data_IF_586639621312
#
_entry.id   IF_586639621312
#
_cell.length_a   1.000
_cell.length_b   1.000
_cell.length_c   1.000
_cell.angle_alpha   90.00
_cell.angle_beta   90.00
_cell.angle_gamma   90.00
#
_symmetry.space_group_name_H-M   'P 1'
#
loop_
_entity.id
_entity.type
_entity.pdbx_description
1 polymer ?
#
# COMPACT_ATOMS: atom_id res chain seq x y z
N UNK A 1 21.54 -11.21 11.86
CA UNK A 1 19.99 -11.14 11.66
C UNK A 1 19.31 -9.99 12.76
N UNK A 2 18.13 -9.73 11.98
CA UNK A 2 17.73 -8.81 13.53
C UNK A 2 16.69 -9.85 13.30
N UNK A 3 16.20 -9.91 14.63
CA UNK A 3 14.83 -10.22 15.19
C UNK A 3 13.05 -9.83 14.41
N UNK A 4 12.51 -11.24 14.45
CA UNK A 4 11.32 -10.75 13.32
C UNK A 4 10.49 -9.43 13.51
N UNK A 5 10.46 -9.07 15.27
CA UNK A 5 9.65 -7.98 15.80
C UNK A 5 10.07 -6.79 15.22
N UNK A 6 11.83 -6.47 15.06
CA UNK A 6 12.47 -5.43 14.92
C UNK A 6 12.37 -5.16 13.26
N UNK A 7 12.32 -5.93 12.42
CA UNK A 7 12.13 -5.72 10.56
C UNK A 7 10.82 -5.47 10.70
N UNK A 8 9.82 -5.53 11.52
CA UNK A 8 8.14 -4.88 11.15
C UNK A 8 7.84 -3.57 11.51
N UNK A 9 9.23 -3.68 12.41
CA UNK A 9 8.99 -2.23 12.87
C UNK A 9 9.75 -1.02 12.17
N UNK A 10 10.89 -1.25 11.97
CA UNK A 10 11.85 -0.76 10.79
C UNK A 10 11.27 -0.50 9.64
N UNK A 11 10.54 -1.42 9.04
CA UNK A 11 9.56 -1.56 7.82
C UNK A 11 8.51 -0.50 7.48
N UNK A 12 7.88 0.33 8.68
CA UNK A 12 7.01 1.20 8.93
C UNK A 12 7.37 2.31 8.72
N UNK A 13 7.04 3.14 7.82
CA UNK A 13 7.40 4.65 6.76
C UNK A 13 7.31 6.03 8.01
N UNK A 14 7.49 5.22 8.88
CA UNK A 14 7.39 6.05 10.15
C UNK A 14 8.79 7.11 9.88
N UNK A 15 9.22 8.03 10.22
CA UNK A 15 10.61 9.23 10.25
C UNK A 15 11.09 8.65 11.30
N UNK A 16 10.47 8.24 13.02
CA UNK A 16 11.40 7.57 13.56
C UNK A 16 12.20 6.28 13.41
N UNK A 17 11.31 5.64 12.89
CA UNK A 17 11.81 4.58 12.60
C UNK A 17 12.79 4.10 11.37
N UNK A 18 12.71 5.06 10.26
CA UNK A 18 13.59 4.99 9.12
C UNK A 18 14.93 5.68 9.25
N UNK A 19 14.84 6.87 10.45
CA UNK A 19 15.61 7.27 11.18
C UNK A 19 16.58 6.72 11.86
N UNK A 20 16.13 5.67 12.76
CA UNK A 20 16.41 4.79 13.54
C UNK A 20 17.32 3.46 12.66
N UNK A 21 16.92 3.27 11.72
CA UNK A 21 17.43 2.11 10.62
C UNK A 21 18.67 2.83 9.97
N UNK A 22 18.68 3.82 9.20
CA UNK A 22 19.77 4.81 8.75
C UNK A 22 20.91 4.84 10.21
N UNK A 23 20.93 5.00 11.35
CA UNK A 23 21.41 5.26 12.81
C UNK A 23 22.24 4.01 13.16
N UNK A 24 21.47 2.38 12.24
CA UNK A 24 21.88 1.03 12.61
C UNK A 24 22.94 0.68 11.46
N UNK A 25 22.51 1.41 10.34
CA UNK A 25 23.83 1.20 9.36
C UNK A 25 24.97 2.22 9.27
N UNK A 26 25.06 3.10 10.35
CA UNK A 26 25.78 3.85 10.48
C UNK A 26 26.74 3.48 11.89
N UNK A 27 26.25 3.12 12.67
CA UNK A 27 27.08 1.96 13.33
C UNK A 27 27.79 0.71 13.19
N UNK A 28 26.82 0.15 12.32
CA UNK A 28 27.91 -1.00 11.42
C UNK A 28 28.86 -0.75 10.74
N UNK A 29 28.72 0.51 9.85
CA UNK A 29 30.00 0.76 8.84
C UNK A 29 30.88 1.47 9.95
N UNK A 30 30.54 2.26 10.86
CA UNK A 30 31.67 2.75 11.71
C UNK A 30 32.71 1.63 12.44
N UNK A 31 31.75 0.76 13.05
CA UNK A 31 32.44 -0.81 13.61
C UNK A 31 32.97 -1.16 12.55
N UNK A 32 32.81 -1.27 11.25
CA UNK A 32 34.00 -2.36 10.35
C UNK A 32 35.11 -1.17 10.16
N UNK A 33 34.43 0.04 9.89
CA UNK A 33 35.55 0.48 9.58
C UNK A 33 36.77 1.10 10.77
N UNK A 34 36.44 1.07 12.20
CA UNK A 34 36.97 0.59 13.71
C UNK A 34 38.03 -0.26 13.42
N UNK A 35 37.30 -1.47 12.90
CA UNK A 35 38.16 -2.87 12.76
C UNK A 35 39.01 -2.60 11.71
N UNK A 36 38.91 -2.27 10.85
CA UNK A 36 39.93 -1.82 9.74
C UNK A 36 40.95 -1.19 10.01
N UNK A 37 41.02 -0.03 10.69
CA UNK A 37 41.97 1.25 11.11
C UNK A 37 42.72 0.01 12.25
N UNK A 38 42.14 -0.47 13.47
CA UNK A 38 42.61 -1.30 14.44
C UNK A 38 43.56 -2.63 13.95
N UNK A 39 43.27 -3.14 12.44
CA UNK A 39 44.14 -4.07 11.56
C UNK A 39 45.19 -2.91 11.16
N UNK A 40 44.69 -2.09 10.49
CA UNK A 40 45.96 -1.26 9.96
C UNK A 40 46.75 -0.50 10.86
N UNK A 41 46.53 -0.44 12.06
CA UNK A 41 47.67 0.36 13.27
C UNK A 41 48.03 -0.96 13.76
N UNK A 42 47.71 -2.22 14.02
CA UNK A 42 48.64 -3.05 14.41
C UNK A 42 49.62 -3.63 13.06
N UNK A 43 49.48 -3.65 11.84
CA UNK A 43 50.37 -3.74 10.77
C UNK A 43 51.37 -3.16 10.11
N UNK A 44 50.54 -1.63 10.79
CA UNK A 44 51.78 -0.38 10.56
C UNK A 44 51.88 0.43 11.42
N UNK A 45 52.59 0.26 13.03
CA UNK A 45 53.25 0.75 13.59
C UNK A 45 53.71 2.18 13.70
N UNK A 46 53.89 2.95 12.74
CA UNK A 46 54.30 3.97 12.30
C UNK A 46 52.79 4.57 12.12
N UNK A 47 51.78 4.38 11.40
CA UNK A 47 50.32 4.87 11.24
C UNK A 47 49.45 4.61 12.40
N UNK A 48 49.70 6.16 13.17
CA UNK A 48 48.48 5.61 14.65
C UNK A 48 47.92 7.70 14.55
N UNK A 49 46.82 6.78 14.02
CA UNK A 49 45.42 7.52 13.70
C UNK A 49 44.95 8.83 15.18
N UNK A 50 45.25 8.64 16.54
CA UNK A 50 45.05 8.32 17.48
C UNK A 50 46.21 8.93 18.13
N UNK A 51 47.34 8.75 17.62
CA UNK A 51 48.84 9.22 18.30
C UNK A 51 49.41 10.00 17.88
N UNK A 52 49.34 11.83 18.61
CA UNK A 52 50.34 12.91 17.88
C UNK A 52 51.77 12.46 18.18
N UNK A 53 52.47 11.24 17.70
CA UNK A 53 54.13 11.33 17.62
C UNK A 53 54.27 11.08 16.82
N UNK A 54 53.87 11.33 14.89
CA UNK A 54 54.44 11.64 13.88
C UNK A 54 54.59 12.82 13.54
N UNK A 55 53.43 14.06 13.88
CA UNK A 55 53.40 15.37 13.33
C UNK A 55 53.90 16.07 14.15
N UNK A 56 54.75 15.81 15.54
CA UNK A 56 55.47 16.43 16.29
C UNK A 56 56.72 16.74 16.15
N UNK A 57 57.15 16.05 14.66
CA UNK A 57 58.13 16.00 14.02
C UNK A 57 58.33 17.27 13.10
N UNK A 58 57.76 18.03 12.05
CA UNK A 58 57.47 18.80 10.99
C UNK A 58 56.37 19.66 11.73
N UNK A 59 57.45 21.00 11.41
CA UNK A 59 56.33 22.17 11.35
C UNK A 59 55.06 22.13 10.33
N UNK A 60 54.16 23.06 10.39
CA UNK A 60 52.76 22.89 9.19
C UNK A 60 53.14 23.58 7.94
N UNK A 61 53.99 24.47 7.75
CA UNK A 61 55.03 24.63 6.76
C UNK A 61 55.96 24.31 5.92
N UNK A 62 56.35 23.01 6.39
CA UNK A 62 57.25 22.00 5.78
C UNK A 62 56.65 20.99 5.23
N UNK A 63 55.20 20.47 6.02
CA UNK A 63 54.40 19.49 5.15
C UNK A 63 53.75 20.38 4.19
N UNK A 64 53.32 22.11 3.73
CA UNK A 64 52.92 22.62 2.96
C UNK A 64 54.01 22.51 1.95
N UNK A 65 55.33 22.94 2.18
CA UNK A 65 56.13 22.76 0.98
C UNK A 65 56.28 21.34 0.50
N UNK A 66 55.99 20.45 0.87
CA UNK A 66 56.40 19.17 0.44
C UNK A 66 54.96 18.52 -0.12
N UNK A 67 54.16 19.38 -0.47
CA UNK A 67 52.65 19.50 -1.82
C UNK A 67 51.66 18.20 -0.89
N UNK A 68 51.73 17.66 0.26
CA UNK A 68 51.33 16.97 1.04
C UNK A 68 49.31 17.27 1.01
N UNK A 69 49.33 18.61 1.77
CA UNK A 69 48.06 19.26 1.52
C UNK A 69 47.25 19.72 0.03
N UNK A 70 48.20 19.81 -0.83
CA UNK A 70 47.54 19.52 -2.30
C UNK A 70 47.10 18.62 -2.18
N UNK A 71 47.19 17.17 -1.97
CA UNK A 71 46.78 15.92 -2.76
C UNK A 71 45.82 16.04 -1.70
N UNK A 72 45.70 16.09 -0.91
CA UNK A 72 44.30 15.75 0.09
C UNK A 72 43.58 16.79 -0.06
N UNK A 73 44.11 17.94 -0.24
CA UNK A 73 42.61 18.64 -1.21
C UNK A 73 42.07 18.82 -2.65
N UNK A 74 42.71 17.87 -3.10
CA UNK A 74 42.08 17.78 -4.42
C UNK A 74 41.47 16.37 -4.18
N UNK A 75 41.88 15.14 -3.69
CA UNK A 75 41.22 13.96 -2.93
C UNK A 75 39.62 14.24 -2.20
N UNK A 76 40.10 15.34 -1.39
CA UNK A 76 38.32 15.70 -0.70
C UNK A 76 37.88 16.10 -1.82
N UNK A 77 38.35 17.91 -2.72
CA UNK A 77 37.18 18.45 -3.68
C UNK A 77 36.78 17.28 -4.73
N UNK A 78 37.71 16.05 -4.92
CA UNK A 78 37.15 15.18 -5.86
C UNK A 78 35.78 13.73 -5.10
N UNK A 79 36.03 14.10 -4.23
CA UNK A 79 35.04 13.40 -3.45
C UNK A 79 33.68 14.00 -2.63
N UNK A 80 33.71 15.49 -2.72
CA UNK A 80 32.80 16.23 -2.85
C UNK A 80 32.03 16.15 -4.08
N UNK A 81 32.88 16.64 -5.35
CA UNK A 81 31.90 16.96 -6.68
C UNK A 81 31.35 15.35 -6.62
N UNK A 82 32.09 14.25 -6.73
CA UNK A 82 31.12 13.50 -6.75
C UNK A 82 30.15 13.03 -5.99
N UNK A 83 30.32 13.65 -4.62
CA UNK A 83 28.82 13.32 -4.14
C UNK A 83 27.83 14.60 -4.71
N UNK A 84 27.76 15.54 -4.72
CA UNK A 84 27.26 16.43 -5.30
C UNK A 84 26.74 15.71 -6.83
N UNK A 85 27.37 15.21 -7.31
CA UNK A 85 27.08 14.74 -8.39
C UNK A 85 26.17 13.44 -8.55
N UNK A 86 26.38 12.60 -7.60
CA UNK A 86 25.54 11.61 -7.19
C UNK A 86 23.97 12.16 -6.93
N UNK A 87 24.13 12.80 -5.81
CA UNK A 87 23.03 13.10 -5.38
C UNK A 87 21.86 14.34 -6.80
N UNK A 88 22.82 14.87 -7.44
CA UNK A 88 22.12 15.56 -8.43
C UNK A 88 20.93 14.60 -9.28
N UNK A 89 21.85 13.28 -10.01
CA UNK A 89 21.49 12.32 -10.65
C UNK A 89 20.06 11.58 -9.47
N UNK A 90 20.48 11.13 -8.41
CA UNK A 90 19.46 10.44 -7.75
C UNK A 90 18.23 11.77 -7.62
N UNK A 91 18.08 12.78 -7.31
CA UNK A 91 17.29 13.64 -7.33
C UNK A 91 16.45 13.80 -8.93
N UNK A 92 17.06 13.54 -9.97
CA UNK A 92 16.97 13.14 -11.30
C UNK A 92 15.94 12.00 -11.64
N UNK A 93 16.16 11.33 -11.06
CA UNK A 93 15.88 9.71 -11.38
C UNK A 93 14.89 9.49 -10.14
N UNK A 94 14.64 10.49 -9.32
CA UNK A 94 12.95 10.07 -8.41
C UNK A 94 12.75 11.16 -9.01
N UNK A 95 12.66 11.96 -9.27
CA UNK A 95 11.77 13.04 -10.12
C UNK A 95 10.99 12.43 -11.62
N UNK A 96 11.72 12.05 -12.30
CA UNK A 96 11.81 11.00 -13.63
C UNK A 96 10.70 9.72 -12.60
N UNK A 97 10.92 9.05 -11.58
CA UNK A 97 10.03 7.89 -11.38
C UNK A 97 9.20 8.33 -10.66
N UNK A 98 8.82 9.67 -9.61
CA UNK A 98 7.51 10.17 -9.79
C UNK A 98 6.54 10.47 -11.01
N UNK A 99 7.13 11.10 -12.01
CA UNK A 99 6.76 11.58 -13.18
C UNK A 99 6.01 10.63 -13.93
N UNK A 100 7.30 9.24 -14.12
CA UNK A 100 6.19 8.17 -14.08
C UNK A 100 4.93 7.02 -13.83
N UNK A 101 4.84 7.74 -12.36
CA UNK A 101 4.05 6.97 -11.58
C UNK A 101 2.73 7.78 -11.93
N UNK A 102 3.48 8.94 -11.79
CA UNK A 102 1.88 10.15 -12.03
C UNK A 102 1.13 10.04 -13.24
N UNK A 103 1.76 9.94 -14.07
CA UNK A 103 1.40 9.30 -15.68
C UNK A 103 0.77 7.80 -15.27
N UNK A 104 1.37 7.28 -14.83
CA UNK A 104 1.01 5.56 -14.85
C UNK A 104 -0.54 5.09 -14.01
N UNK A 105 -0.37 5.81 -12.93
CA UNK A 105 -1.10 5.76 -11.74
C UNK A 105 -2.38 6.51 -11.65
N UNK A 106 -1.82 8.13 -11.33
CA UNK A 106 -3.20 9.06 -11.11
C UNK A 106 -1.80 10.21 -10.32
N UNK A 107 -1.90 11.68 -10.77
CA UNK A 107 -1.75 12.66 -9.89
C UNK A 107 -1.37 12.46 -8.29
N UNK A 108 -2.56 11.87 -7.85
CA UNK A 108 -2.59 11.96 -6.45
C UNK A 108 -1.99 10.92 -5.60
N UNK A 109 -0.98 10.03 -6.55
CA UNK A 109 0.10 9.13 -5.99
C UNK A 109 1.14 9.88 -5.63
N UNK A 110 1.40 11.38 -6.18
CA UNK A 110 2.68 11.89 -6.05
C UNK A 110 2.44 12.06 -4.17
N UNK A 111 1.67 12.32 -3.60
CA UNK A 111 1.61 12.55 -2.50
C UNK A 111 2.10 11.52 -1.62
N UNK A 112 1.72 10.22 -2.24
CA UNK A 112 2.53 8.69 -1.42
C UNK A 112 4.13 9.10 -1.74
N UNK A 113 4.44 9.22 -2.73
CA UNK A 113 6.09 10.06 -2.89
C UNK A 113 6.42 11.24 -1.53
N UNK A 114 5.84 12.22 -1.75
CA UNK A 114 6.20 13.23 -1.19
C UNK A 114 6.50 12.59 0.69
N UNK A 115 5.92 11.87 1.22
CA UNK A 115 5.25 11.34 2.40
C UNK A 115 6.72 10.32 3.02
N UNK A 116 7.52 9.86 2.04
CA UNK A 116 8.50 8.97 2.16
C UNK A 116 9.70 9.53 2.81
N UNK A 117 9.66 9.44 4.09
CA UNK A 117 10.94 10.03 4.38
C UNK A 117 12.55 9.84 4.43
N UNK A 118 12.30 8.46 3.93
CA UNK A 118 13.96 8.05 2.97
C UNK A 118 14.74 9.21 2.19
N UNK A 119 13.71 9.82 1.35
CA UNK A 119 14.59 10.44 0.22
C UNK A 119 15.04 12.17 0.70
N UNK A 120 14.49 12.50 1.72
CA UNK A 120 14.58 13.61 2.61
C UNK A 120 15.77 13.34 4.10
N UNK A 121 15.89 12.08 4.23
CA UNK A 121 17.46 11.27 5.22
C UNK A 121 18.38 11.54 4.11
N UNK A 122 18.07 11.02 3.35
CA UNK A 122 19.43 10.33 2.08
C UNK A 122 19.89 12.16 1.64
N UNK A 123 18.85 12.81 1.03
CA UNK A 123 19.46 14.22 0.95
C UNK A 123 20.12 15.24 2.12
N UNK A 124 19.47 14.64 3.16
CA UNK A 124 19.91 15.31 4.43
C UNK A 124 21.19 15.13 4.57
N UNK A 125 21.49 13.59 4.69
CA UNK A 125 22.91 12.84 4.80
C UNK A 125 23.81 13.50 3.62
N UNK A 126 23.62 13.53 2.34
CA UNK A 126 24.35 13.74 1.64
C UNK A 126 24.92 15.69 1.74
N UNK A 127 23.70 16.35 2.37
CA UNK A 127 24.55 17.86 2.37
C UNK A 127 25.05 17.96 3.19
N UNK A 128 25.11 17.72 4.39
CA UNK A 128 25.82 17.73 5.74
C UNK A 128 27.14 17.27 5.16
N UNK A 129 26.88 15.94 4.59
CA UNK A 129 29.05 15.11 4.29
C UNK A 129 29.59 16.55 3.10
N UNK A 130 28.54 16.97 2.19
CA UNK A 130 29.18 18.00 1.30
C UNK A 130 29.50 19.38 1.94
N UNK A 131 29.15 19.30 3.17
CA UNK A 131 29.36 21.36 3.77
C UNK A 131 30.11 20.67 4.99
N UNK A 132 30.57 19.75 5.05
CA UNK A 132 31.75 19.10 5.96
C UNK A 132 32.73 18.73 5.38
N UNK A 133 32.68 17.91 4.31
CA UNK A 133 34.24 18.43 2.83
C UNK A 133 34.22 19.55 2.61
N UNK A 134 33.30 20.49 2.80
CA UNK A 134 33.68 22.01 1.85
C UNK A 134 34.14 22.28 3.06
N UNK A 135 34.00 22.96 4.45
CA UNK A 135 34.35 23.65 5.48
C UNK A 135 35.92 23.17 5.70
N UNK A 136 35.81 21.26 5.80
CA UNK A 136 37.30 21.37 5.74
C UNK A 136 38.53 21.46 4.77
N UNK A 137 38.21 21.72 3.74
CA UNK A 137 38.88 22.08 2.45
C UNK A 137 39.33 23.55 2.84
N UNK A 138 38.23 24.47 3.26
CA UNK A 138 38.76 25.74 3.23
C UNK A 138 39.72 25.43 4.97
N UNK A 139 39.34 24.65 6.15
CA UNK A 139 40.16 24.91 7.32
C UNK A 139 41.23 24.58 6.43
N UNK A 140 41.39 22.98 5.55
CA UNK A 140 43.12 23.27 5.32
C UNK A 140 43.63 24.36 4.89
N UNK A 141 42.85 24.70 4.00
CA UNK A 141 43.17 26.22 3.41
C UNK A 141 43.77 27.43 4.18
N UNK A 142 43.58 27.30 5.03
CA UNK A 142 43.52 28.59 6.65
C UNK A 142 45.16 27.73 7.37
N UNK A 143 45.30 26.24 7.50
CA UNK A 143 46.10 26.09 8.21
C UNK A 143 46.09 26.12 9.89
N UNK A 144 44.88 25.90 10.46
CA UNK A 144 44.02 26.18 11.92
C UNK A 144 44.27 24.94 12.24
N UNK A 145 44.29 23.73 12.14
CA UNK A 145 44.33 22.91 12.57
C UNK A 145 44.99 21.58 12.78
N UNK A 146 46.31 21.93 12.47
CA UNK A 146 47.43 20.96 12.44
C UNK A 146 47.24 19.97 13.33
N UNK A 147 46.93 19.61 14.47
CA UNK A 147 47.29 18.32 15.52
C UNK A 147 45.71 17.49 15.09
N UNK A 148 44.95 17.75 14.44
CA UNK A 148 43.64 16.92 14.50
C UNK A 148 43.50 16.92 12.72
N UNK A 149 43.94 16.87 11.85
CA UNK A 149 43.54 17.13 10.47
C UNK A 149 43.98 16.13 9.77
N UNK A 150 44.51 15.25 10.33
CA UNK A 150 44.53 13.38 9.58
C UNK A 150 43.31 12.67 10.22
N UNK A 151 42.57 12.81 11.48
CA UNK A 151 41.33 12.23 12.07
C UNK A 151 40.37 13.17 10.97
N UNK A 152 40.06 14.23 10.51
CA UNK A 152 39.16 15.19 10.28
C UNK A 152 39.01 14.86 8.71
N UNK A 153 40.13 14.34 7.89
CA UNK A 153 40.50 14.41 6.72
C UNK A 153 39.91 12.80 6.48
N UNK A 154 40.16 11.86 7.68
CA UNK A 154 39.45 10.28 7.57
C UNK A 154 38.21 10.68 7.69
N UNK A 155 37.51 11.11 8.51
CA UNK A 155 36.19 11.40 8.92
C UNK A 155 35.36 11.64 7.88
N UNK A 156 35.99 12.88 6.88
CA UNK A 156 35.36 13.36 5.13
C UNK A 156 35.21 12.01 4.71
N UNK A 157 36.22 10.87 4.63
CA UNK A 157 36.02 10.21 3.91
C UNK A 157 34.98 8.84 3.87
N UNK A 158 35.15 8.90 5.73
CA UNK A 158 34.29 7.84 6.21
C UNK A 158 32.92 8.53 6.11
N UNK A 159 32.39 9.59 6.25
CA UNK A 159 31.11 10.30 5.49
C UNK A 159 30.49 10.10 4.14
N UNK A 160 31.99 10.41 3.74
CA UNK A 160 31.40 9.86 2.00
C UNK A 160 31.02 8.50 1.42
N UNK A 161 31.65 7.31 2.28
CA UNK A 161 31.91 6.09 2.29
C UNK A 161 30.47 5.36 2.58
N UNK A 162 29.51 6.41 3.62
CA UNK A 162 28.53 6.05 4.55
C UNK A 162 27.67 6.67 3.46
N UNK A 163 27.93 7.42 2.58
CA UNK A 163 27.12 8.34 2.19
C UNK A 163 26.57 7.44 0.97
N UNK A 164 27.08 6.78 0.26
CA UNK A 164 27.19 5.75 -0.67
C UNK A 164 26.71 4.34 -0.38
N UNK A 165 27.10 3.73 0.87
CA UNK A 165 26.29 2.89 1.29
C UNK A 165 24.88 3.04 1.34
N UNK A 166 24.46 4.21 2.03
CA UNK A 166 23.28 4.52 2.14
C UNK A 166 22.28 5.15 0.68
N UNK A 167 22.97 5.05 -0.32
CA UNK A 167 21.95 4.88 -1.88
C UNK A 167 21.47 3.83 -1.95
N UNK A 168 22.46 2.56 -1.67
CA UNK A 168 21.75 1.06 -2.15
C UNK A 168 20.29 1.05 -1.49
N UNK A 169 20.00 1.24 0.22
CA UNK A 169 18.55 0.74 0.06
C UNK A 169 17.80 1.77 -0.23
N UNK A 170 18.13 2.86 -0.41
CA UNK A 170 17.20 3.94 -0.96
C UNK A 170 16.68 3.69 -2.42
N UNK A 171 17.81 3.24 -3.69
CA UNK A 171 17.31 3.00 -4.69
C UNK A 171 16.32 1.45 -4.66
N UNK A 172 16.83 0.60 -3.83
CA UNK A 172 15.93 -0.57 -3.75
C UNK A 172 14.74 -0.18 -3.39
N UNK A 173 14.47 1.13 -1.96
CA UNK A 173 12.69 1.26 -2.01
C UNK A 173 12.24 1.99 -3.13
N UNK A 174 13.46 3.11 -3.81
CA UNK A 174 12.78 4.04 -4.91
C UNK A 174 12.14 2.44 -5.99
N UNK A 175 12.61 1.93 -6.35
CA UNK A 175 12.39 0.92 -7.22
C UNK A 175 11.27 -0.45 -6.50
N UNK A 176 10.89 -0.51 -5.46
CA UNK A 176 10.09 -0.97 -4.71
C UNK A 176 8.74 -0.30 -5.03
N UNK A 177 8.31 1.59 -4.71
CA UNK A 177 8.03 2.05 -4.72
C UNK A 177 6.94 2.45 -6.14
N UNK A 178 7.84 1.98 -7.22
CA UNK A 178 7.39 2.16 -9.04
C UNK A 178 6.26 1.21 -8.57
N UNK A 179 6.48 -0.22 -8.26
CA UNK A 179 5.42 -1.56 -8.47
C UNK A 179 3.89 -0.77 -7.66
N UNK A 180 2.99 -0.82 -8.89
CA UNK A 180 1.46 -0.62 -8.27
C UNK A 180 1.20 -1.37 -7.34
N UNK A 181 1.28 -2.63 -7.04
CA UNK A 181 1.01 -3.24 -5.75
C UNK A 181 1.53 -2.64 -4.69
N UNK A 182 2.56 -2.14 -4.35
CA UNK A 182 3.14 -1.30 -3.71
C UNK A 182 2.33 0.00 -3.23
N UNK A 183 2.36 0.65 -4.02
CA UNK A 183 1.57 2.21 -4.28
C UNK A 183 0.04 2.13 -3.55
N UNK A 184 -0.45 0.86 -4.43
CA UNK A 184 -2.18 0.27 -3.81
C UNK A 184 -2.10 0.39 -2.31
N UNK A 185 -1.07 -0.38 -1.54
CA UNK A 185 -0.62 -1.04 -0.46
C UNK A 185 -0.76 0.16 0.74
N UNK A 186 -0.04 1.16 0.29
CA UNK A 186 0.02 2.06 1.11
C UNK A 186 -0.90 3.02 1.03
N UNK A 187 -1.19 3.21 -0.23
CA UNK A 187 -2.57 3.92 -0.07
C UNK A 187 -3.82 3.12 0.80
N UNK A 188 -4.10 1.98 0.46
CA UNK A 188 -4.76 1.52 1.42
C UNK A 188 -5.15 1.73 3.15
N UNK A 189 -3.40 1.96 3.29
CA UNK A 189 -3.43 2.27 4.84
C UNK A 189 -3.89 2.99 5.18
N UNK A 190 -4.05 4.37 3.87
CA UNK A 190 -4.45 5.42 4.50
C UNK A 190 -6.43 5.31 4.69
N UNK A 191 -7.03 4.26 3.87
CA UNK A 191 -8.21 4.07 4.05
C UNK A 191 -8.36 3.52 5.44
N UNK A 192 -8.52 4.87 6.47
CA UNK A 192 -8.39 4.96 8.19
C UNK A 192 -9.77 5.38 8.04
N UNK A 193 -10.75 5.11 9.70
CA UNK A 193 -12.53 5.33 9.81
C UNK A 193 -12.22 6.86 9.67
N UNK A 194 -11.11 7.32 10.37
CA UNK A 194 -10.97 8.60 10.86
C UNK A 194 -11.00 9.60 9.57
N UNK A 195 -10.55 9.44 8.46
CA UNK A 195 -10.15 9.88 7.36
C UNK A 195 -11.58 9.86 6.57
N UNK A 196 -12.14 8.69 6.73
CA UNK A 196 -13.17 8.44 5.76
C UNK A 196 -14.85 9.23 6.62
N UNK A 197 -14.35 9.49 8.01
CA UNK A 197 -15.68 9.87 8.89
C UNK A 197 -15.73 11.92 8.30
N UNK A 198 -14.45 11.79 8.45
CA UNK A 198 -13.78 13.41 8.24
C UNK A 198 -14.34 13.75 6.75
N UNK A 199 -14.09 13.06 6.28
CA UNK A 199 -14.88 13.62 4.17
C UNK A 199 -16.34 13.45 4.71
N UNK A 200 -17.08 12.77 5.05
CA UNK A 200 -18.83 12.83 5.18
C UNK A 200 -19.18 14.01 5.82
N UNK A 201 -18.28 14.36 7.12
CA UNK A 201 -18.89 15.42 8.30
C UNK A 201 -18.66 17.13 7.48
N UNK A 202 -18.28 16.67 6.85
CA UNK A 202 -17.70 18.47 6.53
C UNK A 202 -18.03 18.85 4.33
N UNK A 203 -19.57 18.65 4.31
CA UNK A 203 -19.76 18.72 3.16
C UNK A 203 -19.65 19.99 2.50
N UNK A 204 -18.88 21.14 3.29
CA UNK A 204 -19.35 22.02 2.53
C UNK A 204 -17.34 23.15 2.26
N UNK A 205 -16.28 22.12 2.72
CA UNK A 205 -15.16 22.36 2.06
C UNK A 205 -14.86 21.75 1.09
N UNK A 206 -14.23 22.41 -0.07
CA UNK A 206 -13.07 21.65 -0.89
C UNK A 206 -11.83 21.20 -0.56
N UNK A 207 -12.17 19.74 0.58
CA UNK A 207 -10.76 19.20 0.21
C UNK A 207 -11.55 17.57 -1.09
N UNK A 208 -10.21 18.10 -1.53
CA UNK A 208 -9.25 16.80 -1.63
C UNK A 208 -8.92 15.75 -0.46
N UNK A 209 -9.31 14.43 -0.60
CA UNK A 209 -9.05 13.26 -0.86
C UNK A 209 -10.08 12.33 -0.40
N UNK A 210 -11.25 11.91 -1.12
CA UNK A 210 -11.77 10.04 -0.11
C UNK A 210 -10.43 9.66 -0.05
N UNK A 211 -10.08 8.96 0.45
CA UNK A 211 -8.88 8.19 0.96
C UNK A 211 -8.58 6.92 0.17
N UNK A 212 -10.19 6.36 -0.87
CA UNK A 212 -10.31 5.46 -1.79
C UNK A 212 -10.26 5.88 -2.58
N UNK A 213 -10.44 7.28 -3.50
CA UNK A 213 -10.55 7.80 -4.59
C UNK A 213 -8.75 7.33 -5.02
N UNK A 214 -7.36 7.20 -4.85
CA UNK A 214 -6.85 7.76 -5.17
C UNK A 214 -6.00 6.07 -5.67
N UNK A 215 -6.76 5.10 -4.75
CA UNK A 215 -6.82 3.36 -5.56
C UNK A 215 -7.74 3.21 -6.85
N UNK A 216 -9.02 4.03 -6.96
CA UNK A 216 -10.09 4.05 -7.79
C UNK A 216 -9.31 4.43 -9.09
N UNK A 217 -8.74 5.60 -9.26
CA UNK A 217 -8.14 6.21 -10.04
C UNK A 217 -6.65 4.98 -10.50
N UNK A 218 -6.05 4.61 -9.80
CA UNK A 218 -5.47 3.51 -10.66
C UNK A 218 -6.01 2.10 -10.96
N UNK A 219 -7.36 1.62 -10.58
CA UNK A 219 -8.24 0.43 -10.60
C UNK A 219 -8.89 0.95 -12.40
N UNK A 220 -9.07 1.69 -12.48
CA UNK A 220 -9.89 2.72 -13.90
C UNK A 220 -8.26 2.80 -14.96
N UNK A 221 -7.22 3.51 -14.58
CA UNK A 221 -6.73 3.43 -15.54
C UNK A 221 -5.92 1.87 -15.27
N UNK A 222 -5.66 0.93 -14.71
CA UNK A 222 -5.80 -0.69 -14.85
C UNK A 222 -6.89 -1.24 -16.02
N UNK A 223 -7.89 -0.68 -15.76
CA UNK A 223 -9.13 -1.18 -16.82
C UNK A 223 -9.12 -0.76 -17.89
N UNK A 224 -8.45 0.61 -18.54
CA UNK A 224 -8.28 0.88 -19.68
C UNK A 224 -7.23 0.13 -20.09
N UNK A 225 -6.06 -0.10 -19.50
CA UNK A 225 -4.87 -0.84 -20.11
C UNK A 225 -5.34 -2.05 -20.14
N UNK A 226 -5.99 -2.60 -19.41
CA UNK A 226 -6.90 -4.43 -19.41
C UNK A 226 -5.44 -5.12 -18.33
N UNK A 227 -4.82 -4.14 -17.76
CA UNK A 227 -4.04 -4.56 -16.26
C UNK A 227 -4.96 -5.22 -15.74
N UNK A 228 -5.46 -6.43 -15.75
CA UNK A 228 -6.40 -6.96 -14.74
C UNK A 228 -5.74 -7.70 -13.25
N UNK A 229 -4.24 -7.57 -13.04
CA UNK A 229 -3.72 -7.87 -11.89
C UNK A 229 -3.56 -6.72 -11.18
N UNK A 230 -3.39 -5.15 -12.06
CA UNK A 230 -3.28 -4.27 -10.79
C UNK A 230 -5.15 -3.74 -10.24
N UNK A 231 -6.02 -4.00 -11.31
CA UNK A 231 -7.15 -4.30 -10.89
C UNK A 231 -7.64 -5.12 -9.61
N UNK A 232 -6.98 -5.82 -9.83
CA UNK A 232 -7.44 -7.33 -8.87
C UNK A 232 -6.58 -6.89 -7.37
N UNK A 233 -5.27 -5.97 -7.64
CA UNK A 233 -4.65 -5.56 -6.13
C UNK A 233 -5.26 -4.85 -5.60
N UNK A 234 -5.96 -4.02 -6.38
CA UNK A 234 -6.60 -2.55 -5.74
C UNK A 234 -8.28 -2.98 -5.64
N UNK A 235 -8.69 -3.80 -6.03
CA UNK A 235 -9.90 -4.42 -5.09
C UNK A 235 -9.69 -5.24 -3.91
N UNK A 236 -8.37 -5.60 -4.15
CA UNK A 236 -8.03 -6.55 -3.06
C UNK A 236 -7.61 -5.73 -1.89
N UNK A 237 -6.90 -4.87 -1.82
CA UNK A 237 -6.50 -3.94 -1.04
C UNK A 237 -7.55 -2.94 -0.14
N UNK A 238 -8.72 -2.59 -1.29
CA UNK A 238 -9.88 -1.90 -0.79
C UNK A 238 -10.88 -2.64 0.63
N UNK A 239 -11.53 -4.30 -0.59
CA UNK A 239 -11.77 -5.09 0.19
C UNK A 239 -10.92 -5.11 1.79
N UNK A 240 -9.73 -5.89 1.69
CA UNK A 240 -9.34 -5.67 3.44
C UNK A 240 -9.35 -4.64 4.49
N UNK A 241 -8.92 -3.13 3.42
CA UNK A 241 -8.96 -2.12 4.69
C UNK A 241 -10.45 -2.34 5.07
N UNK A 242 -11.57 -2.21 4.24
CA UNK A 242 -13.67 -2.48 4.70
C UNK A 242 -13.57 -3.26 5.30
N UNK A 243 -12.62 -4.47 5.85
CA UNK A 243 -12.99 -6.01 6.53
C UNK A 243 -12.46 -5.22 8.17
N UNK A 244 -11.31 -4.44 7.71
CA UNK A 244 -10.87 -4.29 9.59
C UNK A 244 -11.37 -3.14 9.60
N UNK A 245 -12.20 -2.30 8.90
CA UNK A 245 -13.30 -0.75 9.55
C UNK A 245 -14.65 -1.92 9.88
N UNK A 246 -15.07 -2.90 9.51
CA UNK A 246 -15.75 -3.77 9.91
C UNK A 246 -15.91 -4.83 11.20
N UNK A 247 -14.67 -4.90 11.83
CA UNK A 247 -13.76 -5.64 12.66
C UNK A 247 -13.72 -4.59 14.05
N UNK A 248 -13.84 -3.12 13.58
CA UNK A 248 -13.22 -2.39 14.61
C UNK A 248 -14.58 -1.97 15.02
N UNK A 249 -15.08 -2.48 16.43
CA UNK A 249 -15.57 -2.13 17.72
C UNK A 249 -16.06 -1.06 18.42
N UNK A 250 -15.04 -0.30 18.07
CA UNK A 250 -14.90 1.40 18.50
C UNK A 250 -15.97 2.29 18.11
N UNK A 251 -16.21 2.02 16.62
CA UNK A 251 -17.51 2.67 16.03
C UNK A 251 -18.62 2.81 16.40
N UNK A 252 -18.85 4.09 16.25
CA UNK A 252 -20.73 3.89 16.55
C UNK A 252 -21.54 3.44 15.13
N UNK A 253 -22.38 2.54 15.36
CA UNK A 253 -22.79 2.16 14.34
C UNK A 253 -22.93 2.91 13.16
N UNK A 254 -23.62 4.25 12.98
CA UNK A 254 -23.82 5.03 12.22
C UNK A 254 -22.80 5.30 11.44
N UNK A 255 -21.65 5.55 11.96
CA UNK A 255 -20.38 6.33 11.24
C UNK A 255 -19.92 5.06 10.30
N UNK A 256 -19.98 3.94 11.23
CA UNK A 256 -19.00 2.39 10.52
C UNK A 256 -20.00 2.62 8.79
N UNK A 257 -21.20 2.27 8.87
CA UNK A 257 -22.43 1.85 7.81
C UNK A 257 -21.83 3.21 6.91
N UNK A 258 -21.77 4.32 7.16
CA UNK A 258 -21.79 5.04 6.08
C UNK A 258 -20.38 4.95 5.20
N UNK A 259 -19.40 4.91 6.26
CA UNK A 259 -18.01 5.08 5.63
C UNK A 259 -18.30 3.37 4.66
N UNK A 260 -18.64 2.28 5.40
CA UNK A 260 -18.83 1.05 4.04
C UNK A 260 -19.34 0.99 3.47
N UNK A 261 -20.24 2.03 3.16
CA UNK A 261 -21.53 2.15 2.09
C UNK A 261 -21.01 2.77 1.19
N UNK A 262 -20.39 3.65 1.49
CA UNK A 262 -19.35 4.35 0.62
C UNK A 262 -18.24 3.55 -0.40
N UNK A 263 -17.57 2.96 0.63
CA UNK A 263 -16.59 2.17 -0.23
C UNK A 263 -17.31 0.82 -0.70
N UNK A 264 -18.24 0.52 -0.98
CA UNK A 264 -19.08 -0.80 -1.48
C UNK A 264 -19.78 0.10 -2.92
N UNK A 265 -20.22 1.08 -2.82
CA UNK A 265 -20.48 1.80 -4.28
C UNK A 265 -19.07 2.25 -4.94
N UNK A 266 -17.95 2.26 -4.43
CA UNK A 266 -16.73 2.12 -4.97
C UNK A 266 -16.57 1.34 -5.71
N UNK A 267 -16.54 -0.09 -5.02
CA UNK A 267 -16.17 -1.51 -5.78
C UNK A 267 -17.62 -1.87 -6.58
N UNK A 268 -18.68 -1.29 -6.81
CA UNK A 268 -19.65 -1.36 -7.36
C UNK A 268 -19.40 -0.69 -8.66
N UNK A 269 -18.65 0.35 -8.58
CA UNK A 269 -18.38 1.10 -9.71
C UNK A 269 -17.52 1.08 -10.67
N UNK A 270 -16.35 0.13 -9.59
CA UNK A 270 -15.28 -1.14 -10.64
C UNK A 270 -16.35 -1.70 -11.06
N UNK A 271 -16.86 -2.52 -10.84
CA UNK A 271 -17.75 -3.26 -11.54
C UNK A 271 -18.40 -3.48 -12.45
N UNK A 272 -19.11 -1.94 -12.17
CA UNK A 272 -20.01 -1.84 -13.38
C UNK A 272 -18.91 -1.41 -14.85
N UNK A 273 -18.07 -0.79 -14.08
CA UNK A 273 -16.78 -0.03 -15.54
C UNK A 273 -16.37 -0.87 -16.12
N UNK A 274 -15.96 -2.25 -15.58
CA UNK A 274 -15.11 -3.98 -15.62
C UNK A 274 -16.78 -4.40 -16.77
N UNK A 275 -18.05 -4.29 -16.36
CA UNK A 275 -19.05 -4.91 -17.41
C UNK A 275 -18.99 -3.81 -18.52
N UNK A 276 -19.25 -2.84 -18.63
CA UNK A 276 -19.36 -1.60 -19.55
C UNK A 276 -17.83 -2.33 -21.09
N UNK A 277 -16.46 -2.59 -20.36
CA UNK A 277 -16.11 -2.93 -21.40
C UNK A 277 -15.63 -4.42 -21.70
N UNK A 278 -16.75 -5.31 -21.27
CA UNK A 278 -16.66 -6.83 -21.43
C UNK A 278 -15.36 -7.49 -20.45
N UNK A 279 -14.83 -6.69 -19.55
CA UNK A 279 -14.47 -7.13 -18.71
C UNK A 279 -14.76 -8.17 -17.48
N UNK A 280 -14.97 -9.47 -17.84
CA UNK A 280 -15.29 -10.58 -16.74
C UNK A 280 -14.39 -10.53 -16.27
N UNK A 281 -13.74 -11.27 -16.33
CA UNK A 281 -12.10 -11.09 -15.03
C UNK A 281 -12.14 -10.03 -13.96
N UNK A 282 -12.24 -8.86 -14.40
CA UNK A 282 -12.06 -8.16 -13.26
C UNK A 282 -13.76 -7.72 -12.53
N UNK A 283 -14.73 -8.02 -13.33
CA UNK A 283 -16.00 -7.97 -12.22
C UNK A 283 -16.27 -9.20 -11.76
N UNK A 284 -15.48 -10.24 -11.96
CA UNK A 284 -15.29 -11.28 -11.12
C UNK A 284 -14.83 -10.91 -9.88
N UNK A 285 -13.41 -10.40 -10.11
CA UNK A 285 -13.11 -9.66 -8.20
C UNK A 285 -13.52 -8.64 -7.67
N UNK A 286 -14.45 -7.73 -8.20
CA UNK A 286 -15.04 -6.96 -7.40
C UNK A 286 -16.82 -7.67 -7.31
N UNK A 287 -17.06 -8.70 -7.77
CA UNK A 287 -18.18 -9.95 -6.57
C UNK A 287 -17.26 -10.17 -5.75
N UNK A 288 -16.23 -11.07 -5.71
CA UNK A 288 -15.81 -11.50 -4.48
C UNK A 288 -15.03 -10.82 -3.62
N UNK A 289 -15.09 -9.53 -3.73
CA UNK A 289 -14.82 -8.82 -2.98
C UNK A 289 -15.79 -7.88 -2.44
N UNK A 290 -17.00 -7.60 -3.03
CA UNK A 290 -18.64 -7.73 -2.58
C UNK A 290 -18.73 -8.52 -1.39
N UNK A 291 -18.83 -10.15 -1.83
CA UNK A 291 -19.10 -11.31 -1.36
C UNK A 291 -18.66 -11.40 0.08
N UNK A 292 -17.48 -11.30 -0.25
CA UNK A 292 -16.31 -11.18 1.20
C UNK A 292 -16.67 -10.18 2.49
N UNK A 293 -17.26 -8.91 1.89
CA UNK A 293 -17.60 -7.72 2.64
C UNK A 293 -18.57 -8.00 3.12
N UNK A 294 -19.34 -8.64 2.53
CA UNK A 294 -21.17 -9.17 2.71
C UNK A 294 -21.17 -10.23 3.91
N UNK A 295 -20.55 -10.98 3.40
CA UNK A 295 -20.45 -12.58 4.77
C UNK A 295 -19.53 -12.13 6.06
N UNK A 296 -18.50 -10.78 6.09
CA UNK A 296 -17.96 -10.07 6.97
C UNK A 296 -18.87 -9.10 7.95
N UNK A 297 -19.98 -8.34 7.36
CA UNK A 297 -20.83 -8.01 7.47
C UNK A 297 -22.05 -8.54 8.20
N UNK A 298 -22.54 -9.95 8.00
CA UNK A 298 -23.35 -10.76 8.25
C UNK A 298 -22.46 -11.16 9.97
N UNK A 299 -21.07 -11.87 9.65
CA UNK A 299 -20.31 -11.82 10.86
C UNK A 299 -20.37 -11.10 11.93
N UNK A 300 -20.44 -9.81 11.61
CA UNK A 300 -20.18 -8.88 12.57
C UNK A 300 -21.73 -8.06 12.66
N UNK A 301 -22.44 -8.33 12.85
CA UNK A 301 -24.15 -7.89 12.68
C UNK A 301 -23.95 -6.55 12.00
N UNK A 302 -23.72 -6.35 10.94
CA UNK A 302 -23.69 -4.82 10.41
C UNK A 302 -24.37 -5.09 9.38
N UNK A 303 -25.96 -5.15 9.98
CA UNK A 303 -27.08 -5.34 8.72
C UNK A 303 -26.98 -4.51 7.77
N UNK A 304 -27.29 -3.06 7.64
CA UNK A 304 -27.23 -2.55 6.78
C UNK A 304 -26.03 -2.89 5.81
N UNK A 305 -24.49 -2.37 5.94
CA UNK A 305 -23.48 -3.02 5.34
C UNK A 305 -23.99 -4.60 4.26
N UNK A 306 -24.37 -5.07 5.08
CA UNK A 306 -25.02 -6.52 4.30
C UNK A 306 -25.86 -6.01 3.23
N UNK A 307 -26.91 -5.58 3.47
CA UNK A 307 -28.06 -4.66 2.66
C UNK A 307 -27.44 -4.08 1.38
N UNK A 308 -26.91 -3.12 1.92
CA UNK A 308 -25.91 -2.23 0.58
C UNK A 308 -24.84 -3.47 0.21
N UNK A 309 -24.09 -4.01 0.43
CA UNK A 309 -23.37 -5.05 -0.37
C UNK A 309 -24.65 -6.32 -1.63
N UNK A 310 -25.52 -6.67 -0.88
CA UNK A 310 -26.46 -7.44 -1.71
C UNK A 310 -27.11 -7.00 -2.84
N UNK A 311 -27.62 -5.47 -2.32
CA UNK A 311 -27.59 -4.74 -3.55
C UNK A 311 -27.35 -4.25 -4.85
N UNK A 312 -26.01 -4.13 -4.20
CA UNK A 312 -24.42 -3.62 -5.08
C UNK A 312 -24.26 -5.37 -6.55
N UNK A 313 -24.56 -6.15 -5.36
CA UNK A 313 -24.19 -7.81 -6.36
C UNK A 313 -25.48 -7.84 -7.09
N UNK A 314 -26.42 -7.23 -7.03
CA UNK A 314 -27.23 -7.27 -7.73
C UNK A 314 -27.97 -6.50 -8.85
N UNK A 315 -26.88 -4.99 -8.33
CA UNK A 315 -26.75 -4.29 -9.75
C UNK A 315 -25.70 -4.93 -10.61
N UNK A 316 -24.68 -5.47 -10.19
CA UNK A 316 -23.88 -5.88 -11.07
C UNK A 316 -23.89 -7.15 -12.43
N UNK A 317 -25.27 -7.87 -11.16
CA UNK A 317 -26.04 -8.82 -11.85
C UNK A 317 -26.98 -8.52 -12.95
N UNK A 318 -27.79 -7.17 -13.39
CA UNK A 318 -28.10 -6.89 -13.62
C UNK A 318 -27.42 -6.05 -15.02
N UNK A 319 -26.58 -5.28 -15.08
CA UNK A 319 -25.48 -5.08 -16.30
C UNK A 319 -24.82 -6.25 -16.45
N UNK A 320 -24.29 -7.32 -15.58
CA UNK A 320 -24.00 -8.51 -16.36
C UNK A 320 -25.31 -9.29 -17.67
N UNK A 321 -26.46 -9.65 -17.05
CA UNK A 321 -27.49 -9.95 -18.11
C UNK A 321 -27.93 -9.09 -19.23
N UNK A 322 -27.62 -7.92 -19.05
CA UNK A 322 -27.25 -6.70 -20.50
C UNK A 322 -26.47 -7.23 -21.22
N UNK A 323 -25.37 -7.84 -20.64
CA UNK A 323 -23.99 -7.84 -21.70
C UNK A 323 -24.30 -9.42 -21.80
N UNK A 324 -25.07 -10.38 -21.47
CA UNK A 324 -24.94 -11.82 -21.38
C UNK A 324 -23.99 -12.94 -21.04
N UNK A 325 -23.68 -12.15 -19.79
CA UNK A 325 -22.10 -12.71 -18.96
C UNK A 325 -22.77 -13.89 -18.54
N UNK A 326 -22.93 -14.98 -19.09
CA UNK A 326 -23.37 -15.90 -18.18
C UNK A 326 -23.01 -16.75 -17.54
N UNK A 327 -21.47 -16.63 -17.52
CA UNK A 327 -20.59 -17.64 -16.17
C UNK A 327 -20.78 -16.33 -15.15
N UNK A 328 -20.74 -15.33 -15.54
CA UNK A 328 -21.08 -14.10 -14.57
C UNK A 328 -22.28 -14.28 -13.39
N UNK A 329 -23.10 -14.39 -14.16
CA UNK A 329 -24.81 -15.11 -13.92
C UNK A 329 -24.94 -15.98 -12.66
N UNK A 330 -24.24 -17.12 -13.03
CA UNK A 330 -23.88 -18.53 -12.31
C UNK A 330 -23.08 -17.72 -10.82
N UNK A 331 -22.15 -17.02 -10.92
CA UNK A 331 -21.19 -16.51 -9.58
C UNK A 331 -22.23 -16.17 -9.17
N UNK A 332 -23.22 -14.79 -9.37
CA UNK A 332 -23.40 -14.30 -8.50
C UNK A 332 -24.49 -14.95 -7.69
N UNK A 333 -24.90 -15.55 -8.22
CA UNK A 333 -25.88 -16.69 -7.62
C UNK A 333 -24.99 -17.26 -6.45
N UNK A 334 -23.96 -18.50 -6.61
CA UNK A 334 -23.37 -18.45 -5.77
C UNK A 334 -22.85 -17.61 -4.73
N UNK A 335 -22.33 -16.33 -4.98
CA UNK A 335 -21.90 -15.22 -4.10
C UNK A 335 -23.04 -14.51 -2.88
N UNK A 336 -24.65 -14.71 -3.40
CA UNK A 336 -25.59 -14.84 -2.84
C UNK A 336 -25.88 -15.87 -1.67
N UNK A 337 -25.69 -17.44 -2.82
CA UNK A 337 -26.01 -18.45 -1.96
C UNK A 337 -25.14 -18.01 -0.61
N UNK A 338 -23.86 -17.88 -0.55
CA UNK A 338 -22.42 -17.99 0.01
C UNK A 338 -23.27 -16.99 1.37
N UNK A 339 -23.27 -15.74 1.12
CA UNK A 339 -23.91 -14.86 2.16
C UNK A 339 -24.90 -15.41 2.89
N UNK A 340 -26.14 -15.67 2.21
CA UNK A 340 -27.67 -16.33 2.82
C UNK A 340 -27.12 -17.14 3.44
N UNK A 341 -26.56 -18.41 3.38
CA UNK A 341 -25.85 -19.21 4.18
C UNK A 341 -25.23 -19.35 5.20
N UNK A 342 -24.32 -17.49 5.36
CA UNK A 342 -24.09 -17.21 6.59
C UNK A 342 -25.32 -16.42 7.23
N UNK A 343 -25.83 -15.55 6.83
CA UNK A 343 -27.03 -15.13 7.78
C UNK A 343 -27.61 -16.49 7.80
N UNK A 344 -28.40 -17.41 7.58
CA UNK A 344 -29.23 -18.51 8.28
C UNK A 344 -27.89 -18.68 9.65
N UNK A 345 -26.32 -19.10 9.30
CA UNK A 345 -25.89 -19.38 10.77
C UNK A 345 -25.78 -18.28 11.64
N UNK A 346 -25.80 -17.04 11.30
CA UNK A 346 -25.89 -16.19 12.35
C UNK A 346 -27.10 -15.77 13.17
N UNK A 347 -28.48 -16.17 12.04
CA UNK A 347 -29.88 -16.29 12.60
C UNK A 347 -30.07 -14.84 12.02
N UNK A 348 -29.30 -14.33 10.88
CA UNK A 348 -29.93 -12.60 10.52
C UNK A 348 -31.50 -12.96 9.52
N UNK A 349 -32.46 -13.17 9.97
CA UNK A 349 -33.48 -13.47 9.10
C UNK A 349 -33.72 -12.54 8.10
N UNK A 350 -33.82 -11.13 8.50
CA UNK A 350 -33.97 -10.45 7.87
C UNK A 350 -33.27 -10.22 6.44
N UNK A 351 -31.81 -10.56 6.32
CA UNK A 351 -31.40 -10.59 5.41
C UNK A 351 -31.29 -11.83 4.29
N UNK A 352 -31.55 -13.35 5.43
CA UNK A 352 -31.78 -14.08 4.20
C UNK A 352 -32.92 -14.10 3.39
N UNK A 353 -34.25 -13.37 4.27
CA UNK A 353 -35.68 -12.70 3.30
C UNK A 353 -34.97 -12.08 2.17
N UNK A 354 -34.17 -11.14 2.34
CA UNK A 354 -33.45 -10.19 1.57
C UNK A 354 -32.78 -11.24 0.06
N UNK A 355 -31.92 -11.86 0.63
CA UNK A 355 -31.25 -12.53 -0.51
C UNK A 355 -31.98 -13.82 -1.06
N UNK A 356 -33.01 -14.49 -0.58
CA UNK A 356 -34.07 -14.82 -1.19
C UNK A 356 -34.57 -14.50 -2.20
N UNK A 357 -35.47 -13.15 -1.68
CA UNK A 357 -36.07 -11.94 -2.75
C UNK A 357 -35.19 -11.82 -4.17
N UNK A 358 -33.83 -11.61 -3.83
CA UNK A 358 -32.66 -11.29 -5.07
C UNK A 358 -32.85 -12.20 -5.64
N UNK A 359 -32.22 -13.58 -5.32
CA UNK A 359 -32.47 -14.75 -5.86
C UNK A 359 -33.34 -15.13 -6.62
N UNK A 360 -34.96 -15.25 -6.19
CA UNK A 360 -35.95 -15.47 -6.67
C UNK A 360 -36.04 -14.45 -7.79
N UNK A 361 -35.85 -12.90 -8.10
CA UNK A 361 -35.93 -12.33 -8.75
C UNK A 361 -35.15 -12.76 -10.19
N UNK A 362 -33.49 -13.40 -10.01
CA UNK A 362 -32.42 -13.45 -10.72
C UNK A 362 -33.29 -14.67 -11.28
N UNK A 363 -33.70 -15.58 -11.22
CA UNK A 363 -34.22 -16.57 -11.58
C UNK A 363 -35.19 -16.70 -12.49
N UNK A 364 -36.38 -15.33 -11.86
CA UNK A 364 -37.13 -15.15 -13.07
C UNK A 364 -37.17 -14.43 -14.03
N UNK A 365 -35.92 -13.75 -14.15
CA UNK A 365 -35.68 -13.03 -14.83
C UNK A 365 -34.42 -13.98 -16.26
N UNK A 366 -34.10 -14.84 -15.58
CA UNK A 366 -33.08 -15.80 -16.15
C UNK A 366 -34.16 -16.71 -16.99
N UNK A 367 -35.69 -16.94 -16.84
CA UNK A 367 -36.48 -17.80 -17.35
C UNK A 367 -36.45 -16.89 -18.36
N UNK A 368 -37.13 -16.01 -18.77
CA UNK A 368 -37.14 -15.14 -20.05
C UNK A 368 -36.11 -14.93 -21.17
N UNK A 369 -35.40 -15.17 -20.38
CA UNK A 369 -34.15 -15.27 -21.36
C UNK A 369 -33.13 -16.41 -21.40
N UNK A 370 -33.87 -17.74 -20.88
CA UNK A 370 -33.80 -19.11 -21.39
C UNK A 370 -32.52 -19.53 -20.86
N UNK A 371 -32.40 -18.92 -19.62
CA UNK A 371 -30.88 -19.37 -18.78
C UNK A 371 -31.62 -20.66 -17.83
N UNK A 372 -31.85 -21.63 -18.69
CA UNK A 372 -31.82 -22.37 -17.46
C UNK A 372 -30.79 -23.77 -16.66
N UNK A 373 -29.73 -22.89 -16.37
CA UNK A 373 -28.50 -23.32 -15.77
C UNK A 373 -28.97 -21.92 -14.66
N UNK A 374 -29.17 -20.99 -14.60
CA UNK A 374 -29.40 -20.02 -13.68
C UNK A 374 -30.50 -20.29 -12.96
N UNK A 375 -31.57 -20.30 -13.61
CA UNK A 375 -32.63 -20.68 -12.92
C UNK A 375 -32.69 -22.20 -11.97
N UNK A 376 -31.86 -22.94 -12.23
CA UNK A 376 -31.47 -24.39 -12.02
C UNK A 376 -30.74 -24.13 -10.39
N UNK A 377 -29.82 -23.05 -10.76
CA UNK A 377 -29.17 -22.56 -9.83
C UNK A 377 -29.64 -21.78 -8.57
N UNK A 378 -30.23 -20.69 -9.01
CA UNK A 378 -31.48 -19.82 -7.72
C UNK A 378 -32.09 -20.94 -7.06
N UNK A 379 -32.91 -21.37 -7.74
CA UNK A 379 -33.84 -22.99 -7.50
C UNK A 379 -32.75 -23.69 -6.13
N UNK A 380 -32.16 -23.99 -6.37
CA UNK A 380 -30.63 -24.82 -5.94
C UNK A 380 -30.25 -24.24 -4.32
N UNK A 381 -29.79 -23.12 -5.05
CA UNK A 381 -29.64 -21.99 -3.36
C UNK A 381 -30.45 -21.83 -2.74
N UNK A 382 -31.32 -21.28 -3.38
CA UNK A 382 -32.64 -21.29 -2.14
C UNK A 382 -33.16 -22.08 -1.30
N UNK A 383 -33.13 -23.40 -1.99
CA UNK A 383 -32.94 -24.78 -1.31
C UNK A 383 -32.30 -25.21 -0.13
N UNK A 384 -30.61 -24.95 -0.57
CA UNK A 384 -29.28 -24.95 0.79
C UNK A 384 -29.97 -23.80 1.70
N UNK A 385 -29.94 -22.43 1.14
CA UNK A 385 -30.23 -21.53 2.30
C UNK A 385 -31.71 -22.04 3.12
N UNK A 386 -32.47 -22.78 2.99
CA UNK A 386 -33.84 -22.95 3.47
C UNK A 386 -33.56 -24.31 4.25
N UNK A 387 -32.81 -25.16 4.20
CA UNK A 387 -32.14 -26.10 5.04
C UNK A 387 -31.23 -25.72 5.53
N UNK A 388 -30.78 -24.61 5.77
CA UNK A 388 -29.79 -24.21 7.22
C UNK A 388 -30.90 -23.57 7.76
N UNK A 389 -31.86 -22.42 7.21
CA UNK A 389 -33.10 -21.77 8.01
C UNK A 389 -33.47 -22.88 9.16
N UNK A 390 -33.65 -23.76 8.54
CA UNK A 390 -34.73 -24.82 9.31
C UNK A 390 -33.73 -25.31 10.30
N UNK A 391 -32.99 -25.86 10.03
CA UNK A 391 -31.62 -26.23 10.89
C UNK A 391 -31.68 -25.65 12.01
N UNK A 392 -32.14 -23.95 12.07
CA UNK A 392 -31.41 -23.21 13.14
C UNK A 392 -32.91 -22.46 13.14
N UNK A 393 -34.08 -23.17 12.92
CA UNK A 393 -35.78 -22.84 13.27
C UNK A 393 -35.70 -21.52 13.58
N UNK A 394 -35.44 -20.99 11.83
CA UNK A 394 -35.85 -19.57 11.82
C UNK A 394 -37.24 -19.58 10.39
N UNK A 395 -38.57 -20.00 11.25
CA UNK A 395 -39.67 -20.40 10.85
C UNK A 395 -39.90 -19.28 9.63
N UNK A 396 -39.84 -17.90 9.92
CA UNK A 396 -40.21 -17.07 8.92
C UNK A 396 -39.51 -17.05 7.88
N UNK A 397 -37.96 -16.63 7.44
CA UNK A 397 -37.12 -16.75 6.71
C UNK A 397 -37.30 -17.64 5.58
N UNK A 398 -37.86 -19.25 6.51
CA UNK A 398 -38.28 -20.67 5.56
C UNK A 398 -39.26 -20.38 5.19
N UNK A 399 -40.28 -19.49 6.05
CA UNK A 399 -41.76 -19.97 5.15
C UNK A 399 -41.26 -18.83 3.84
N UNK A 400 -40.63 -17.89 3.62
CA UNK A 400 -40.05 -16.94 2.70
C UNK A 400 -39.48 -17.56 1.58
N UNK A 401 -38.18 -18.60 1.71
CA UNK A 401 -37.54 -18.89 0.73
C UNK A 401 -39.02 -20.35 0.67
N UNK A 402 -39.64 -20.53 0.61
CA UNK A 402 -40.83 -21.65 0.32
C UNK A 402 -41.45 -20.89 -0.69
N UNK A 403 -41.66 -19.88 -0.76
CA UNK A 403 -42.54 -18.66 -0.98
C UNK A 403 -42.01 -18.31 -2.22
N UNK A 404 -40.91 -18.16 -2.47
CA UNK A 404 -39.88 -17.74 -3.59
C UNK A 404 -39.72 -18.84 -4.41
N UNK A 405 -39.30 -20.12 -3.99
CA UNK A 405 -38.85 -21.05 -4.71
C UNK A 405 -40.35 -22.11 -4.95
N UNK A 406 -41.61 -21.94 -4.86
CA UNK A 406 -42.55 -22.09 -5.11
C UNK A 406 -43.19 -21.11 -6.69
N UNK A 407 -43.02 -19.51 -6.68
CA UNK A 407 -43.19 -19.05 -7.18
C UNK A 407 -42.37 -19.24 -8.66
N UNK A 408 -41.24 -19.44 -8.43
CA UNK A 408 -40.15 -20.01 -8.95
C UNK A 408 -40.14 -21.00 -10.24
N UNK A 409 -40.44 -22.19 -9.34
CA UNK A 409 -40.99 -23.42 -9.72
C UNK A 409 -42.32 -23.44 -10.85
N UNK A 410 -43.43 -22.74 -10.47
CA UNK A 410 -44.06 -22.68 -10.99
C UNK A 410 -44.17 -21.65 -12.47
N UNK A 411 -42.94 -20.92 -12.84
CA UNK A 411 -42.69 -19.79 -13.63
C UNK A 411 -41.54 -21.08 -14.74
N UNK A 412 -41.43 -21.90 -14.44
CA UNK A 412 -40.78 -22.72 -15.04
C UNK A 412 -41.14 -23.73 -15.53
N UNK A 413 -42.22 -24.19 -15.43
CA UNK A 413 -43.34 -25.23 -15.67
C UNK A 413 -44.22 -25.11 -17.00
#
# INVERSE_FOLDING_TARGET
MLPEKWKEYLDKPLWPNRLAYYLIIFIAVLSVFGIVILIFESLFSDFSILSNTAYNQYNTTQLSDMGFFDNERYLLSALVQSLAAVIALVITLSLVAVQLAAQSYSARVIDVYKQNPDMWILLGIYILTIFYGLGLIKIIGLGILSNYMEGAIFGAYFMGFFAFICLVPYMWKTLELLKPSTVIKLLANDITPEKIIEVNRKEEQIYEIDPVQPIMDIIYIALEKNDNETVKNGLYAIKNATVDLLKNTKFKIFEEWEATTHIIQHIENIGLQAANRGNEYSMKFALMSLEYIGTESIIHKRYDSSVAVSHSIFSLYQHAQDKKMKLFILKTIGSLENMGSEAAKQKEEEIIERISEILRVIGEKSIDEKHKNAVKMSSTSLKRIGIKAENRKLMHALEKIREDQNKLSNLYQ
#
